data_IF_218605450742
#
_entry.id   IF_218605450742
#
_cell.length_a   1.000
_cell.length_b   1.000
_cell.length_c   1.000
_cell.angle_alpha   90.00
_cell.angle_beta   90.00
_cell.angle_gamma   90.00
#
_symmetry.space_group_name_H-M   'P 1'
#
loop_
_entity.id
_entity.type
_entity.pdbx_description
1 polymer ?
#
# COMPACT_ATOMS: atom_id res chain seq x y z
N UNK A 1 13.07 2.70 -4.72
CA UNK A 1 13.86 2.46 -5.82
C UNK A 1 13.70 0.52 -4.72
N UNK A 2 13.50 0.15 -3.95
CA UNK A 2 13.71 -1.40 -3.59
C UNK A 2 12.42 -2.10 -2.89
N UNK A 3 11.93 -1.67 -4.29
CA UNK A 3 10.50 -2.72 -3.43
C UNK A 3 10.80 -4.63 -3.73
N UNK A 4 10.48 -4.77 -2.54
CA UNK A 4 11.06 -6.67 -2.36
C UNK A 4 10.12 -7.47 -3.29
N UNK A 5 11.20 -7.97 -4.07
CA UNK A 5 10.93 -9.74 -5.19
C UNK A 5 9.86 -10.12 -4.78
N UNK A 6 9.38 -10.40 -3.55
CA UNK A 6 8.35 -11.32 -3.05
C UNK A 6 6.49 -10.16 -2.69
N UNK A 7 7.13 -9.15 -2.74
CA UNK A 7 5.26 -7.69 -2.66
C UNK A 7 4.57 -8.35 -2.77
N UNK A 8 4.54 -8.89 -4.38
CA UNK A 8 3.20 -9.53 -5.19
C UNK A 8 2.90 -10.80 -4.55
N UNK A 9 3.40 -11.86 -4.52
CA UNK A 9 3.19 -12.67 -3.76
C UNK A 9 2.83 -12.98 -2.16
N UNK A 10 3.58 -12.11 -1.37
CA UNK A 10 3.20 -12.10 0.18
C UNK A 10 1.91 -11.21 0.25
N UNK A 11 1.72 -10.50 -0.44
CA UNK A 11 0.33 -9.27 -0.97
C UNK A 11 -0.90 -10.88 -0.83
N UNK A 12 -0.37 -11.47 -2.00
CA UNK A 12 -1.74 -12.38 -2.46
C UNK A 12 -1.46 -13.73 -1.71
N UNK A 13 -0.56 -14.29 -1.17
CA UNK A 13 -0.99 -15.12 0.12
C UNK A 13 -1.81 -14.40 0.80
N UNK A 14 -1.03 -13.63 1.72
CA UNK A 14 -2.00 -12.73 2.46
C UNK A 14 -2.99 -12.23 2.47
N UNK A 15 -3.79 -12.19 1.34
CA UNK A 15 -5.15 -11.81 1.41
C UNK A 15 -6.35 -12.40 1.33
N UNK A 16 -6.36 -13.68 2.03
CA UNK A 16 -7.19 -14.56 2.57
C UNK A 16 -8.71 -13.92 2.14
N UNK A 17 -9.25 -14.29 0.60
CA UNK A 17 -9.96 -13.51 -0.16
C UNK A 17 -10.49 -11.97 0.20
N UNK A 18 -9.85 -11.17 0.70
CA UNK A 18 -10.49 -9.52 0.64
C UNK A 18 -9.68 -8.84 -0.48
N UNK A 19 -10.73 -7.84 -0.79
CA UNK A 19 -10.96 -7.30 -2.24
C UNK A 19 -9.28 -6.76 -2.53
N UNK A 20 -9.41 -6.25 -1.48
CA UNK A 20 -7.94 -4.91 -1.29
C UNK A 20 -6.92 -5.53 -0.35
N UNK A 21 -5.74 -5.59 -0.19
CA UNK A 21 -4.72 -5.60 0.77
C UNK A 21 -3.80 -4.51 0.77
N UNK A 22 -2.80 -3.84 1.40
CA UNK A 22 -2.01 -3.11 0.80
C UNK A 22 -0.79 -2.93 2.62
N UNK A 23 0.07 -2.56 2.10
CA UNK A 23 1.47 -2.83 2.95
C UNK A 23 1.27 -1.95 4.34
N UNK A 24 1.30 -2.90 5.22
CA UNK A 24 2.18 -1.75 6.91
C UNK A 24 3.62 -2.53 6.62
N UNK A 25 4.71 -1.10 7.34
CA UNK A 25 5.74 -1.29 6.96
C UNK A 25 6.14 -1.64 8.97
N UNK A 26 5.67 -1.93 9.56
CA UNK A 26 5.42 -2.39 11.04
C UNK A 26 5.12 -0.97 11.76
N UNK A 27 5.47 0.64 11.64
CA UNK A 27 5.35 1.32 11.64
C UNK A 27 3.76 2.09 11.16
N UNK A 28 3.34 2.37 10.07
CA UNK A 28 2.30 2.59 9.08
C UNK A 28 1.62 2.09 8.07
N UNK A 29 0.99 2.36 7.65
CA UNK A 29 0.21 1.88 6.40
C UNK A 29 1.00 2.70 5.23
N UNK A 30 1.11 2.17 3.79
CA UNK A 30 1.81 2.65 2.58
C UNK A 30 0.28 2.07 1.61
N UNK A 31 -0.70 2.62 1.62
CA UNK A 31 -1.80 2.31 0.66
C UNK A 31 -2.00 2.23 -0.78
N UNK A 32 -0.56 3.28 -0.73
CA UNK A 32 0.21 3.39 -2.29
C UNK A 32 0.33 2.38 -2.97
N UNK A 33 0.91 1.50 -2.29
CA UNK A 33 1.74 -0.37 -2.36
C UNK A 33 0.30 -1.22 -1.47
N UNK A 34 -0.47 -1.63 -2.50
CA UNK A 34 -1.80 -2.16 -2.75
C UNK A 34 -2.07 -3.31 -4.01
N UNK A 35 -2.26 -4.64 -3.42
CA UNK A 35 -2.66 -5.26 -4.48
C UNK A 35 -4.59 -5.00 -4.52
N UNK A 36 -5.20 -4.97 -5.67
CA UNK A 36 -6.66 -4.66 -6.19
C UNK A 36 -7.38 -5.41 -6.68
N UNK A 37 -8.18 -5.95 -6.15
CA UNK A 37 -9.08 -6.45 -7.21
C UNK A 37 -9.73 -5.55 -8.02
N UNK A 38 -9.97 -6.03 -9.80
CA UNK A 38 -10.79 -5.45 -10.29
C UNK A 38 -12.66 -5.05 -9.97
N UNK A 39 -12.70 -6.32 -9.20
CA UNK A 39 -14.34 -6.01 -8.58
C UNK A 39 -14.81 -4.76 -7.88
N UNK A 40 -13.72 -4.51 -6.99
CA UNK A 40 -13.55 -3.16 -6.72
C UNK A 40 -14.10 -1.80 -7.46
N UNK A 41 -13.65 -1.78 -8.61
CA UNK A 41 -13.55 -1.00 -9.44
C UNK A 41 -15.88 0.12 -9.43
N UNK A 42 -16.53 -0.78 -9.21
CA UNK A 42 -17.65 0.23 -9.26
C UNK A 42 -17.49 0.63 -7.76
N UNK A 43 -17.41 -0.07 -6.51
CA UNK A 43 -17.20 1.21 -5.16
C UNK A 43 -16.50 2.21 -5.30
N UNK A 44 -15.37 2.05 -5.97
CA UNK A 44 -14.35 3.21 -6.07
C UNK A 44 -15.09 4.62 -6.57
N UNK A 45 -15.98 4.14 -7.92
CA UNK A 45 -16.22 5.15 -9.01
C UNK A 45 -17.09 5.53 -8.27
N UNK A 46 -18.20 5.07 -7.42
CA UNK A 46 -18.85 5.42 -6.36
C UNK A 46 -18.67 6.37 -5.04
N UNK A 47 -17.40 5.89 -4.94
CA UNK A 47 -16.69 6.71 -3.81
C UNK A 47 -16.04 7.80 -4.03
N UNK A 48 -15.61 7.95 -5.14
CA UNK A 48 -15.13 9.60 -5.77
C UNK A 48 -16.28 10.16 -6.48
N UNK A 49 -16.68 9.56 -6.78
CA UNK A 49 -18.15 10.80 -7.84
C UNK A 49 -19.20 11.64 -5.96
N UNK A 50 -18.64 10.46 -5.17
CA UNK A 50 -19.46 11.33 -4.06
C UNK A 50 -18.79 12.42 -3.20
N UNK A 51 -17.46 12.56 -4.29
CA UNK A 51 -16.55 13.48 -3.43
C UNK A 51 -15.67 13.11 -2.81
N UNK A 52 -15.52 11.78 -2.24
CA UNK A 52 -14.52 11.62 -1.51
C UNK A 52 -13.19 11.08 -1.52
N UNK A 53 -12.23 11.38 -1.11
CA UNK A 53 -10.72 11.42 -1.29
C UNK A 53 -9.86 10.89 -0.75
N UNK A 54 -10.29 9.67 1.05
CA UNK A 54 -9.98 9.63 1.86
C UNK A 54 -9.55 8.34 1.67
N UNK A 55 -8.63 7.85 1.00
CA UNK A 55 -7.85 6.38 0.76
C UNK A 55 -8.34 5.38 1.14
N UNK A 56 -7.10 5.19 2.88
CA UNK A 56 -7.48 4.37 3.92
C UNK A 56 -8.96 3.93 4.04
N UNK A 57 -9.68 5.41 4.11
CA UNK A 57 -11.16 4.49 4.71
C UNK A 57 -12.03 4.06 3.54
N UNK A 58 -11.44 4.23 2.30
CA UNK A 58 -12.32 3.54 1.06
C UNK A 58 -11.63 2.02 1.04
N UNK A 59 -10.49 1.60 1.42
CA UNK A 59 -9.69 0.40 1.58
C UNK A 59 -10.52 -0.61 2.56
N UNK A 60 -10.35 0.06 3.63
CA UNK A 60 -11.02 -0.69 5.06
C UNK A 60 -12.75 -1.05 4.59
N UNK A 61 -13.45 0.46 3.65
CA UNK A 61 -14.68 -0.15 3.80
C UNK A 61 -15.43 -0.96 2.58
N UNK A 62 -14.07 -1.56 1.50
CA UNK A 62 -14.35 -2.89 0.47
C UNK A 62 -14.11 -3.87 1.20
N UNK A 63 -13.77 -4.05 2.46
CA UNK A 63 -13.13 -5.22 3.44
C UNK A 63 -11.83 -5.66 3.01
N UNK A 64 -10.83 -4.22 2.51
CA UNK A 64 -9.62 -4.47 2.79
C UNK A 64 -8.79 -4.50 4.59
N UNK A 65 -7.83 -5.10 4.19
CA UNK A 65 -6.72 -5.17 5.50
C UNK A 65 -4.91 -4.64 5.29
N UNK A 66 -4.39 -4.44 5.69
CA UNK A 66 -3.41 -4.68 5.86
C UNK A 66 -2.45 -5.65 6.29
N UNK A 67 -1.38 -5.54 4.95
CA UNK A 67 -0.05 -6.91 5.30
C UNK A 67 0.78 -6.36 5.76
N UNK A 68 1.59 -7.06 6.67
CA UNK A 68 2.47 -6.91 7.35
C UNK A 68 4.19 -6.98 6.29
N UNK A 69 4.79 -6.18 6.68
CA UNK A 69 6.50 -6.29 6.03
C UNK A 69 6.84 -5.55 6.95
N UNK A 70 7.36 -5.47 8.10
CA UNK A 70 7.81 -4.99 9.32
C UNK A 70 9.38 -5.41 8.85
N UNK A 71 9.79 -6.53 8.33
CA UNK A 71 10.99 -7.28 8.21
C UNK A 71 11.05 -6.53 6.52
N UNK A 72 11.15 -6.25 6.15
CA UNK A 72 11.34 -5.12 4.43
C UNK A 72 11.17 -3.85 5.26
N UNK A 73 11.40 -3.11 5.80
CA UNK A 73 11.14 -1.62 6.10
C UNK A 73 11.75 -0.39 5.10
N UNK A 74 12.97 -1.06 5.16
CA UNK A 74 14.12 -0.10 3.91
C UNK A 74 13.59 0.01 2.85
N UNK A 75 13.08 -1.21 2.42
CA UNK A 75 12.69 -1.30 1.38
C UNK A 75 11.25 -0.77 0.16
N UNK A 76 10.67 0.21 1.88
CA UNK A 76 9.23 0.66 1.59
C UNK A 76 9.53 1.98 1.95
N UNK A 77 10.77 2.51 2.01
CA UNK A 77 10.91 4.67 2.43
C UNK A 77 9.95 4.74 1.00
N UNK A 78 9.62 5.86 1.10
CA UNK A 78 9.19 6.81 0.01
C UNK A 78 9.93 8.10 0.50
N UNK A 79 10.32 8.92 -0.92
CA UNK A 79 10.87 9.70 -1.04
C UNK A 79 10.77 10.79 -1.64
N UNK A 80 9.77 11.69 -0.11
CA UNK A 80 9.10 13.03 -0.38
C UNK A 80 9.48 14.13 -0.78
N UNK A 81 10.82 14.02 -0.22
CA UNK A 81 11.59 15.43 -0.16
C UNK A 81 12.93 15.35 -1.35
N UNK A 82 13.71 16.44 -2.09
CA UNK A 82 15.18 16.11 -2.14
C UNK A 82 15.89 15.83 -0.93
N UNK A 83 16.01 16.56 0.38
CA UNK A 83 16.56 16.05 1.14
C UNK A 83 16.95 14.48 1.97
N UNK A 84 15.39 13.58 1.57
CA UNK A 84 15.49 12.48 1.59
C UNK A 84 16.15 11.58 0.63
N UNK A 85 15.99 11.85 -0.58
CA UNK A 85 17.10 11.41 -1.62
C UNK A 85 18.27 11.89 -1.72
N UNK A 86 18.78 12.68 -0.87
CA UNK A 86 20.73 13.20 -0.92
C UNK A 86 20.98 12.30 0.50
N UNK A 87 19.65 11.72 1.39
CA UNK A 87 19.97 10.87 2.46
C UNK A 87 20.50 9.60 1.96
N UNK A 88 19.41 8.64 1.00
CA UNK A 88 19.52 7.88 -0.13
C UNK A 88 20.74 7.28 -0.50
N UNK A 89 20.79 8.81 -1.08
CA UNK A 89 21.97 8.62 -2.01
C UNK A 89 23.82 8.24 -1.21
N UNK A 90 23.78 8.83 -0.15
CA UNK A 90 24.55 8.39 0.96
C UNK A 90 24.93 6.76 1.43
N UNK A 91 23.71 6.36 0.79
CA UNK A 91 23.99 5.18 2.07
C UNK A 91 23.62 3.62 0.96
N UNK A 92 23.62 4.01 0.02
CA UNK A 92 24.25 3.11 -1.36
C UNK A 92 26.24 2.76 -1.69
#
# INVERSE_FOLDING_TARGET
PCIPHNLVDRLAAQRHGAPVVWVHDGERDHPTIALINRAVEPQLTAYLQAGKRRVMIFMRQVGGHAVDFSDCKEALVNVNTPEELAKWQKRS
#
